data_IF_862263390819
#
_entry.id   IF_862263390819
#
_cell.length_a   1.000
_cell.length_b   1.000
_cell.length_c   1.000
_cell.angle_alpha   90.00
_cell.angle_beta   90.00
_cell.angle_gamma   90.00
#
_symmetry.space_group_name_H-M   'P 1'
#
loop_
_entity.id
_entity.type
_entity.pdbx_description
1 polymer ?
#
# COMPACT_ATOMS: atom_id res chain seq x y z
N UNK A 1 -9.78 19.54 13.08
CA UNK A 1 -9.62 18.54 11.93
C UNK A 1 -9.30 19.20 10.59
N UNK A 2 -8.17 19.02 9.68
CA UNK A 2 -8.03 19.71 8.64
C UNK A 2 -9.38 18.91 7.64
N UNK A 3 -9.45 19.93 6.56
CA UNK A 3 -10.60 19.90 6.30
C UNK A 3 -9.62 18.70 5.04
N UNK A 4 -10.41 17.49 4.49
CA UNK A 4 -9.80 16.98 3.27
C UNK A 4 -9.83 17.34 1.56
N UNK A 5 -9.03 17.43 1.27
CA UNK A 5 -8.64 18.25 -0.26
C UNK A 5 -9.80 18.06 -1.30
N UNK A 6 -10.47 18.69 -1.91
CA UNK A 6 -11.52 18.25 -3.24
C UNK A 6 -10.71 16.88 -3.91
N UNK A 7 -11.61 15.84 -4.08
CA UNK A 7 -11.12 15.18 -5.06
C UNK A 7 -10.42 15.42 -6.79
N UNK A 8 -9.78 14.63 -7.14
CA UNK A 8 -9.26 15.23 -8.36
C UNK A 8 -9.13 14.05 -9.71
N UNK A 9 -9.91 14.09 -10.94
CA UNK A 9 -9.90 12.87 -11.59
C UNK A 9 -9.26 13.20 -13.04
N UNK A 10 -8.68 12.28 -13.76
CA UNK A 10 -8.63 12.54 -15.05
C UNK A 10 -8.35 11.54 -15.92
N UNK A 11 -8.67 11.58 -17.21
CA UNK A 11 -8.74 10.09 -17.96
C UNK A 11 -7.19 10.00 -19.68
N UNK A 12 -7.32 9.19 -19.94
CA UNK A 12 -6.33 8.87 -21.10
C UNK A 12 -6.69 8.18 -21.83
N UNK A 13 -6.65 8.40 -23.04
CA UNK A 13 -6.52 6.83 -23.87
C UNK A 13 -4.95 6.90 -24.72
N UNK A 14 -5.05 5.35 -24.22
CA UNK A 14 -3.63 4.68 -24.65
C UNK A 14 -3.69 3.33 -25.66
N UNK A 15 -2.47 3.02 -26.61
CA UNK A 15 -2.36 2.34 -27.68
C UNK A 15 -3.79 2.71 -29.09
N UNK A 16 -3.80 3.82 -29.03
CA UNK A 16 -4.55 4.30 -30.05
C UNK A 16 -6.05 3.58 -29.93
N UNK A 17 -6.37 4.35 -29.08
CA UNK A 17 -7.85 3.95 -28.14
C UNK A 17 -8.17 2.25 -27.73
N UNK A 18 -6.99 1.71 -27.70
CA UNK A 18 -7.77 0.33 -27.01
C UNK A 18 -8.15 0.21 -25.84
N UNK A 19 -7.43 1.12 -24.83
CA UNK A 19 -7.11 1.17 -23.60
C UNK A 19 -7.96 2.92 -23.02
N UNK A 20 -8.71 2.78 -21.72
CA UNK A 20 -9.22 3.82 -21.82
C UNK A 20 -8.08 3.70 -20.20
N UNK A 21 -7.59 4.79 -19.37
CA UNK A 21 -7.22 4.62 -18.11
C UNK A 21 -7.87 6.26 -17.70
N UNK A 22 -8.17 6.09 -16.13
CA UNK A 22 -9.01 6.58 -15.72
C UNK A 22 -8.87 6.46 -14.29
N UNK A 23 -7.83 7.93 -13.69
CA UNK A 23 -7.32 8.16 -12.26
C UNK A 23 -7.88 9.44 -11.92
N UNK A 24 -8.47 8.44 -10.52
CA UNK A 24 -9.15 9.35 -9.32
C UNK A 24 -7.95 9.57 -8.05
N UNK A 25 -8.01 10.56 -7.61
CA UNK A 25 -7.50 11.11 -6.30
C UNK A 25 -8.05 11.50 -4.96
N UNK A 26 -8.37 10.75 -3.92
CA UNK A 26 -9.17 11.97 -2.60
C UNK A 26 -9.19 10.96 -1.92
N UNK A 27 -9.65 11.81 -0.64
CA UNK A 27 -10.19 11.32 0.73
C UNK A 27 -11.08 10.31 0.60
N UNK A 28 -10.63 8.96 0.97
CA UNK A 28 -10.96 7.65 1.13
C UNK A 28 -12.63 7.75 0.20
N UNK A 29 -12.28 7.36 -1.02
CA UNK A 29 -13.64 6.84 -1.65
C UNK A 29 -14.31 5.79 -1.04
N UNK A 30 -15.16 6.24 -0.37
CA UNK A 30 -16.11 4.89 -0.16
C UNK A 30 -16.80 4.13 -1.45
N UNK A 31 -15.97 2.98 -1.74
CA UNK A 31 -17.05 2.26 -2.54
C UNK A 31 -18.93 2.28 -2.31
N UNK A 32 -19.33 2.46 -3.38
CA UNK A 32 -20.88 2.09 -2.95
C UNK A 32 -20.51 0.50 -2.71
N UNK A 33 -20.99 0.52 -1.32
CA UNK A 33 -21.52 -1.39 -1.19
C UNK A 33 -22.29 -2.03 -2.16
N UNK A 34 -21.64 -2.14 -3.05
CA UNK A 34 -22.22 -3.39 -3.93
C UNK A 34 -21.66 -4.22 -3.60
N UNK A 35 -22.00 -5.60 -2.66
CA UNK A 35 -21.82 -6.73 -2.07
C UNK A 35 -21.55 -7.31 -0.72
N UNK A 36 -22.55 -7.79 -0.30
CA UNK A 36 -22.43 -8.76 0.13
C UNK A 36 -23.88 -9.09 1.51
N UNK A 37 -24.69 -8.74 1.19
CA UNK A 37 -25.87 -9.12 2.00
C UNK A 37 -25.85 -11.10 1.86
N UNK A 38 -24.74 -11.24 2.44
CA UNK A 38 -24.92 -13.16 2.40
C UNK A 38 -26.07 -13.08 3.88
N UNK A 39 -27.05 -13.36 3.44
CA UNK A 39 -28.22 -13.89 4.22
C UNK A 39 -28.45 -15.10 3.88
N UNK A 40 -27.63 -15.34 4.11
CA UNK A 40 -27.41 -17.02 4.76
C UNK A 40 -27.95 -17.81 5.83
N UNK A 41 -29.01 -17.33 6.27
CA UNK A 41 -29.96 -17.98 8.06
C UNK A 41 -29.54 -19.36 7.90
N UNK A 42 -29.42 -20.28 8.00
CA UNK A 42 -29.48 -21.65 7.76
C UNK A 42 -29.37 -22.17 9.19
N UNK A 43 -30.46 -22.78 9.79
CA UNK A 43 -30.36 -23.16 10.86
C UNK A 43 -29.11 -23.38 11.80
N UNK A 44 -29.39 -23.33 13.03
CA UNK A 44 -28.79 -24.24 13.95
C UNK A 44 -29.65 -25.56 14.37
N UNK A 45 -29.58 -26.38 14.61
CA UNK A 45 -30.14 -27.66 14.97
C UNK A 45 -28.84 -28.67 15.35
N UNK A 46 -28.89 -29.11 16.53
CA UNK A 46 -28.76 -29.94 17.52
C UNK A 46 -28.29 -31.11 17.01
N UNK A 47 -26.91 -31.44 17.97
CA UNK A 47 -26.81 -32.78 17.93
C UNK A 47 -24.70 -32.44 19.14
N UNK A 48 -24.99 -32.61 20.19
CA UNK A 48 -25.36 -33.91 20.96
C UNK A 48 -24.25 -34.72 20.92
N UNK A 49 -23.65 -34.73 22.50
CA UNK A 49 -23.07 -36.11 22.92
C UNK A 49 -21.25 -36.15 22.73
N UNK A 50 -21.05 -36.08 24.21
CA UNK A 50 -19.78 -36.65 24.75
C UNK A 50 -19.05 -37.22 24.29
N UNK A 51 -17.90 -37.21 25.48
CA UNK A 51 -16.97 -38.29 25.57
C UNK A 51 -15.49 -38.24 25.43
N UNK A 52 -14.35 -37.97 25.73
CA UNK A 52 -13.74 -38.76 26.40
C UNK A 52 -11.78 -39.12 25.79
N UNK A 53 -11.21 -39.27 26.62
CA UNK A 53 -9.80 -40.03 26.53
C UNK A 53 -8.98 -38.22 25.74
N UNK A 54 -8.07 -37.46 26.71
CA UNK A 54 -6.95 -38.49 27.31
C UNK A 54 -5.65 -39.48 26.11
N UNK A 55 -5.25 -38.64 26.53
CA UNK A 55 -3.41 -39.36 25.94
C UNK A 55 -2.36 -38.51 25.98
N UNK A 56 -1.72 -38.31 26.42
CA UNK A 56 -0.27 -37.51 26.64
C UNK A 56 0.85 -38.55 25.52
N UNK A 57 1.57 -38.13 24.67
CA UNK A 57 2.81 -38.71 24.55
C UNK A 57 3.88 -37.35 23.92
N UNK A 58 5.16 -37.26 24.38
CA UNK A 58 5.98 -37.99 25.27
C UNK A 58 7.18 -37.94 24.60
N UNK A 59 8.38 -37.33 24.61
CA UNK A 59 9.97 -37.54 24.57
C UNK A 59 10.11 -37.02 23.16
N UNK A 60 11.53 -36.49 22.89
CA UNK A 60 12.79 -36.45 24.09
C UNK A 60 13.61 -35.33 23.21
N UNK A 61 14.54 -34.49 23.98
CA UNK A 61 15.35 -34.44 24.03
C UNK A 61 16.87 -35.45 23.00
N UNK A 62 17.13 -34.29 22.44
CA UNK A 62 18.61 -34.29 21.79
C UNK A 62 19.58 -33.43 21.89
N UNK A 63 21.08 -33.51 22.76
CA UNK A 63 21.97 -32.67 22.66
C UNK A 63 23.27 -33.22 22.00
N UNK A 64 23.77 -32.41 21.56
CA UNK A 64 25.34 -32.22 20.97
C UNK A 64 25.55 -31.06 20.52
N UNK A 65 26.49 -30.04 20.93
CA UNK A 65 27.79 -29.96 21.39
C UNK A 65 28.80 -30.40 20.11
N UNK A 66 29.03 -29.52 19.27
CA UNK A 66 30.61 -29.44 18.56
C UNK A 66 31.08 -28.26 17.91
N UNK A 67 31.98 -27.40 19.06
CA UNK A 67 33.31 -27.05 18.57
C UNK A 67 33.61 -25.55 18.54
N UNK A 68 34.35 -24.66 19.34
CA UNK A 68 35.67 -25.15 19.40
C UNK A 68 36.13 -23.54 18.42
N UNK A 69 36.59 -22.82 20.11
CA UNK A 69 36.98 -21.22 19.05
C UNK A 69 37.60 -20.36 20.44
N UNK A 70 38.86 -20.79 20.96
CA UNK A 70 39.52 -20.12 21.76
C UNK A 70 40.33 -19.82 20.29
N UNK A 71 40.42 -18.42 20.85
CA UNK A 71 42.17 -17.88 20.21
C UNK A 71 41.67 -16.06 19.97
N UNK A 72 42.16 -15.24 20.48
CA UNK A 72 42.11 -13.80 20.04
C UNK A 72 42.46 -12.80 21.18
N UNK A 73 43.48 -13.42 22.06
CA UNK A 73 44.23 -13.10 22.93
C UNK A 73 45.19 -11.80 22.26
N UNK A 74 44.23 -10.41 22.07
CA UNK A 74 45.34 -9.25 21.91
C UNK A 74 45.89 -8.09 22.72
N UNK A 75 46.59 -8.98 23.08
CA UNK A 75 47.74 -8.35 24.33
C UNK A 75 48.45 -7.00 23.37
N UNK A 76 48.27 -5.84 24.13
CA UNK A 76 49.59 -4.87 24.25
C UNK A 76 49.69 -3.96 23.48
N UNK A 77 49.29 -2.75 23.53
CA UNK A 77 50.17 -1.49 23.24
C UNK A 77 50.24 -0.36 24.60
N UNK A 78 51.26 0.36 25.25
CA UNK A 78 51.78 0.65 26.22
C UNK A 78 52.11 1.88 25.57
N UNK A 79 51.44 3.12 26.65
CA UNK A 79 52.12 4.35 26.39
C UNK A 79 50.92 5.70 25.88
N UNK A 80 50.57 6.34 26.77
CA UNK A 80 49.97 7.55 25.91
C UNK A 80 48.93 8.50 26.65
N UNK A 81 49.50 9.37 27.53
CA UNK A 81 49.18 10.13 27.98
C UNK A 81 47.72 10.91 28.60
N UNK A 82 47.45 10.98 29.56
CA UNK A 82 46.65 11.67 30.91
C UNK A 82 46.41 12.70 29.89
N UNK A 83 45.13 13.34 29.92
CA UNK A 83 44.45 14.27 29.57
C UNK A 83 43.29 14.23 30.68
N UNK A 84 43.38 15.16 31.53
CA UNK A 84 42.08 15.60 32.56
C UNK A 84 41.32 16.22 31.79
N UNK A 85 39.52 15.28 32.30
CA UNK A 85 38.92 15.44 31.89
C UNK A 85 37.66 15.69 33.09
N UNK A 86 36.92 16.99 33.14
CA UNK A 86 35.97 17.28 34.46
C UNK A 86 35.00 15.78 34.61
N UNK A 87 34.86 15.72 36.13
CA UNK A 87 33.69 14.79 36.85
C UNK A 87 32.71 15.24 36.14
N UNK A 88 31.76 15.09 35.44
CA UNK A 88 30.63 15.69 35.88
C UNK A 88 29.28 14.95 35.31
N UNK A 89 29.21 14.57 36.33
CA UNK A 89 27.49 13.96 36.59
C UNK A 89 26.75 12.10 35.64
N UNK A 90 26.60 11.47 36.44
CA UNK A 90 26.13 10.21 35.69
C UNK A 90 24.36 11.11 35.94
N UNK A 91 23.32 10.87 35.13
CA UNK A 91 22.06 10.91 34.80
C UNK A 91 21.00 11.08 34.00
N UNK A 92 20.86 10.49 32.94
CA UNK A 92 20.09 11.25 32.14
C UNK A 92 19.32 9.95 31.42
N UNK A 93 18.61 9.27 31.71
CA UNK A 93 17.49 8.20 30.57
C UNK A 93 16.72 9.51 29.93
N UNK A 94 17.00 8.92 28.75
CA UNK A 94 16.04 8.56 27.18
C UNK A 94 16.81 8.27 26.11
N UNK A 95 16.52 6.86 25.81
CA UNK A 95 16.33 6.43 23.72
C UNK A 95 15.69 7.44 23.53
N UNK A 96 16.10 8.51 22.49
CA UNK A 96 16.08 9.05 21.96
C UNK A 96 15.94 7.74 20.36
N UNK A 97 15.46 7.06 20.69
CA UNK A 97 14.65 6.25 18.98
C UNK A 97 14.21 7.42 17.94
N UNK A 98 14.26 7.33 16.87
CA UNK A 98 13.69 8.49 16.11
C UNK A 98 12.30 8.61 16.44
N UNK A 99 11.63 9.30 17.10
CA UNK A 99 10.52 9.95 17.23
C UNK A 99 9.87 9.58 15.58
N UNK A 100 8.89 8.86 15.10
CA UNK A 100 8.34 9.09 13.83
C UNK A 100 7.16 9.89 14.55
N UNK A 101 7.32 11.03 13.80
CA UNK A 101 6.46 11.99 13.95
C UNK A 101 5.68 11.37 12.89
N UNK A 102 3.78 11.28 13.55
CA UNK A 102 2.39 11.01 12.50
C UNK A 102 2.63 11.80 11.70
N UNK A 103 2.71 11.38 10.06
CA UNK A 103 2.70 12.36 9.14
C UNK A 103 1.88 13.30 9.06
N UNK A 104 1.54 14.46 9.67
CA UNK A 104 1.28 15.56 9.71
C UNK A 104 0.17 15.54 8.14
N UNK A 105 -0.30 14.74 7.54
CA UNK A 105 -1.04 15.17 6.24
C UNK A 105 -2.17 13.98 6.34
N UNK A 106 -2.98 14.35 5.24
CA UNK A 106 -4.50 13.96 4.91
C UNK A 106 -3.76 13.16 4.11
N UNK A 107 -4.20 11.35 4.60
CA UNK A 107 -4.05 10.38 3.75
C UNK A 107 -4.92 10.84 2.04
N UNK A 108 -4.40 10.01 1.21
CA UNK A 108 -5.22 10.38 -0.08
C UNK A 108 -5.38 9.11 -0.66
N UNK A 109 -6.13 8.37 -1.39
CA UNK A 109 -6.62 7.39 -1.84
C UNK A 109 -6.74 7.92 -3.62
N UNK A 110 -5.57 6.76 -4.18
CA UNK A 110 -4.90 6.61 -5.51
C UNK A 110 -5.86 5.86 -6.15
N UNK A 111 -6.90 5.80 -6.83
CA UNK A 111 -7.47 4.81 -7.64
C UNK A 111 -6.74 4.85 -9.11
N UNK A 112 -6.53 3.58 -9.90
CA UNK A 112 -6.60 3.59 -11.30
C UNK A 112 -7.13 2.45 -11.91
N UNK A 113 -8.15 3.38 -12.74
CA UNK A 113 -8.88 1.75 -13.18
C UNK A 113 -8.86 2.16 -15.27
N UNK A 114 -9.01 1.03 -15.52
CA UNK A 114 -8.28 0.23 -16.72
C UNK A 114 -9.59 0.06 -17.88
N UNK A 115 -10.48 0.70 -18.63
CA UNK A 115 -11.37 0.26 -19.28
C UNK A 115 -10.40 -0.45 -20.76
N UNK A 116 -10.60 -2.05 -21.44
CA UNK A 116 -10.63 -2.29 -22.38
C UNK A 116 -11.61 -1.97 -23.43
N UNK A 117 -11.44 -1.05 -24.42
CA UNK A 117 -12.61 -1.08 -25.73
C UNK A 117 -12.41 -2.33 -26.86
N UNK A 118 -11.00 -2.78 -26.52
CA UNK A 118 -10.72 -4.02 -27.37
C UNK A 118 -11.89 -5.31 -27.52
N UNK A 119 -12.22 -6.26 -28.41
CA UNK A 119 -12.74 -6.99 -28.87
C UNK A 119 -12.22 -8.29 -27.91
N UNK A 120 -10.59 -8.62 -27.60
CA UNK A 120 -10.07 -9.75 -27.14
C UNK A 120 -9.53 -8.98 -25.40
N UNK A 121 -9.36 -9.86 -24.42
CA UNK A 121 -8.76 -9.83 -23.52
C UNK A 121 -7.14 -9.04 -23.55
N UNK A 122 -7.12 -8.06 -23.27
CA UNK A 122 -5.86 -7.04 -22.76
C UNK A 122 -4.62 -7.56 -21.56
N UNK A 123 -3.74 -8.12 -21.56
CA UNK A 123 -2.95 -8.31 -20.53
C UNK A 123 -2.08 -6.64 -20.15
N UNK A 124 -1.65 -6.23 -19.21
CA UNK A 124 -1.62 -4.55 -19.24
C UNK A 124 -0.88 -4.83 -18.06
N UNK A 125 0.15 -4.52 -18.06
CA UNK A 125 1.35 -3.98 -17.29
C UNK A 125 1.56 -2.82 -16.92
N UNK A 126 1.71 -2.13 -15.48
CA UNK A 126 2.23 -0.43 -15.04
C UNK A 126 3.43 -0.63 -15.01
N UNK A 127 3.99 0.34 -15.56
CA UNK A 127 5.75 0.17 -15.91
C UNK A 127 6.33 1.14 -15.08
N UNK A 128 5.22 2.46 -14.80
CA UNK A 128 5.75 3.36 -13.85
C UNK A 128 4.13 4.34 -13.87
N UNK A 129 3.74 5.08 -12.44
CA UNK A 129 3.22 5.75 -11.61
C UNK A 129 3.55 6.50 -11.18
N UNK A 130 3.78 7.97 -11.58
CA UNK A 130 4.62 9.46 -10.70
C UNK A 130 3.59 10.47 -11.05
N UNK A 131 3.76 10.77 -9.62
CA UNK A 131 3.21 12.41 -9.77
C UNK A 131 4.06 13.45 -8.74
N UNK A 132 3.42 14.47 -8.72
CA UNK A 132 4.19 15.35 -7.57
C UNK A 132 3.47 14.49 -6.39
N UNK A 133 2.79 13.90 -6.00
CA UNK A 133 1.93 13.24 -4.48
C UNK A 133 2.90 12.05 -4.62
N UNK A 134 4.40 11.94 -5.03
CA UNK A 134 4.98 10.75 -4.82
C UNK A 134 5.20 9.52 -6.34
N UNK A 135 5.76 8.70 -5.78
CA UNK A 135 6.25 7.77 -7.11
C UNK A 135 5.96 6.59 -6.37
N UNK A 136 4.73 5.64 -7.43
CA UNK A 136 3.92 4.60 -6.65
C UNK A 136 4.35 2.96 -7.32
N UNK A 137 4.36 2.19 -6.89
CA UNK A 137 4.15 0.65 -7.53
C UNK A 137 2.92 0.46 -7.50
N UNK A 138 2.44 0.25 -8.71
CA UNK A 138 1.24 -0.26 -8.37
C UNK A 138 1.19 -1.94 -8.73
N UNK A 139 0.24 -2.56 -7.77
CA UNK A 139 -0.23 -3.57 -7.67
C UNK A 139 -1.69 -4.02 -8.19
N UNK A 140 -1.64 -5.03 -8.68
CA UNK A 140 -0.68 -6.39 -9.28
C UNK A 140 -0.01 -5.28 -10.30
N UNK A 141 1.65 -5.69 -10.42
CA UNK A 141 2.63 -5.37 -11.79
C UNK A 141 1.58 -5.30 -12.90
N UNK A 142 1.21 -6.53 -13.07
CA UNK A 142 0.33 -6.96 -14.24
C UNK A 142 -0.80 -7.23 -13.92
N UNK A 143 -2.14 -6.40 -15.08
CA UNK A 143 -3.72 -6.46 -14.76
C UNK A 143 -4.00 -7.10 -16.17
N UNK A 144 -4.91 -8.59 -16.17
CA UNK A 144 -5.67 -8.94 -17.06
C UNK A 144 -7.23 -8.00 -17.06
N UNK A 145 -7.28 -7.20 -17.89
CA UNK A 145 -8.38 -6.78 -17.85
C UNK A 145 -9.40 -7.71 -19.51
N UNK A 146 -10.64 -7.77 -18.99
CA UNK A 146 -11.34 -8.92 -20.31
C UNK A 146 -11.78 -7.79 -21.41
N UNK A 147 -12.08 -8.04 -22.31
CA UNK A 147 -12.87 -7.73 -23.98
C UNK A 147 -14.15 -6.56 -23.27
N UNK A 148 -14.09 -5.95 -23.55
CA UNK A 148 -15.31 -4.57 -23.34
C UNK A 148 -15.29 -4.01 -21.70
N UNK A 149 -14.78 -4.78 -21.19
CA UNK A 149 -14.89 -4.99 -19.28
C UNK A 149 -14.01 -3.70 -18.46
N UNK A 150 -13.54 -3.40 -17.73
CA UNK A 150 -13.03 -2.45 -16.58
C UNK A 150 -12.31 -3.58 -15.24
N UNK A 151 -11.09 -3.33 -15.60
CA UNK A 151 -10.07 -3.86 -14.24
C UNK A 151 -9.37 -2.85 -13.63
N UNK A 152 -9.14 -3.02 -12.41
CA UNK A 152 -8.78 -1.13 -11.34
C UNK A 152 -7.07 -2.30 -10.43
N UNK A 153 -6.34 -1.46 -10.58
CA UNK A 153 -5.36 -2.11 -9.91
C UNK A 153 -5.21 -1.57 -8.22
N UNK A 154 -4.93 -2.23 -7.28
CA UNK A 154 -4.97 -2.36 -6.00
C UNK A 154 -4.58 -0.44 -5.95
N UNK A 155 -5.81 -0.14 -4.43
CA UNK A 155 -5.42 1.48 -4.52
C UNK A 155 -4.11 1.72 -3.81
N UNK A 156 -3.55 2.95 -4.38
CA UNK A 156 -2.60 3.64 -3.43
C UNK A 156 -2.66 4.61 -1.96
N UNK A 157 -1.68 4.66 -1.46
CA UNK A 157 -2.39 6.00 -0.55
C UNK A 157 -0.84 7.10 -0.58
N UNK A 158 -1.33 8.12 -0.67
CA UNK A 158 -0.16 9.11 -0.40
C UNK A 158 -0.21 10.16 0.47
N UNK A 159 0.53 10.95 0.98
CA UNK A 159 -0.33 11.96 2.58
C UNK A 159 0.36 12.95 2.07
N UNK A 160 -0.97 14.30 2.04
CA UNK A 160 -0.46 15.37 1.73
C UNK A 160 -0.97 16.16 2.56
N UNK A 161 -0.20 17.75 2.37
CA UNK A 161 -0.47 18.60 3.60
C UNK A 161 -1.17 19.98 2.74
N UNK A 162 -2.06 19.96 3.49
CA UNK A 162 -3.18 21.20 2.43
C UNK A 162 -3.76 20.80 0.94
N UNK A 163 -4.29 21.23 0.63
CA UNK A 163 -5.33 21.26 -0.41
C UNK A 163 -4.35 20.63 -1.84
N UNK A 164 -5.28 19.90 -3.18
CA UNK A 164 -4.09 19.21 -3.86
C UNK A 164 -4.60 20.96 -4.71
N UNK A 165 -3.35 20.97 -6.19
CA UNK A 165 -3.60 21.88 -6.96
C UNK A 165 -4.79 21.49 -7.98
N UNK A 166 -5.28 22.72 -8.54
CA UNK A 166 -6.22 22.72 -9.41
C UNK A 166 -6.24 21.63 -10.98
N UNK A 167 -4.59 21.79 -11.01
CA UNK A 167 -4.21 20.88 -12.12
C UNK A 167 -3.59 19.25 -11.67
N UNK A 168 -3.31 18.71 -11.91
CA UNK A 168 -2.51 17.11 -10.80
C UNK A 168 -1.92 16.98 -12.45
N UNK A 169 -0.18 16.86 -13.23
CA UNK A 169 0.00 15.94 -13.55
C UNK A 169 0.63 14.82 -13.29
N UNK A 170 0.08 13.48 -13.63
CA UNK A 170 0.44 12.35 -13.07
C UNK A 170 1.16 11.34 -14.55
N UNK A 171 2.07 11.08 -14.72
CA UNK A 171 2.97 10.44 -15.40
C UNK A 171 2.78 8.55 -15.19
N UNK A 172 2.01 8.42 -16.43
CA UNK A 172 1.82 6.80 -16.18
C UNK A 172 2.36 5.90 -17.58
N UNK A 173 2.52 4.64 -17.57
CA UNK A 173 3.43 4.59 -18.17
C UNK A 173 2.61 2.95 -18.39
N UNK A 174 2.44 2.22 -19.57
CA UNK A 174 1.58 0.91 -19.32
C UNK A 174 2.63 0.50 -20.69
N UNK A 175 1.84 -1.01 -20.32
CA UNK A 175 2.73 -1.82 -21.65
C UNK A 175 1.78 -2.70 -21.94
N UNK A 176 1.65 -3.31 -23.13
CA UNK A 176 0.88 -4.60 -23.70
C UNK A 176 1.69 -4.91 -25.17
N UNK A 177 1.56 -6.55 -24.77
CA UNK A 177 2.35 -7.26 -25.61
C UNK A 177 3.71 -6.95 -26.63
N UNK A 178 4.73 -6.44 -25.19
CA UNK A 178 5.99 -6.08 -25.50
C UNK A 178 5.88 -4.69 -25.83
N UNK A 179 4.98 -3.41 -26.35
CA UNK A 179 4.99 -2.42 -26.30
C UNK A 179 4.36 -1.29 -25.02
N UNK A 180 5.45 -0.22 -24.78
CA UNK A 180 5.37 0.71 -23.64
C UNK A 180 4.86 2.08 -24.31
N UNK A 181 4.10 2.44 -23.51
CA UNK A 181 3.21 3.72 -23.90
C UNK A 181 3.11 4.68 -22.61
N UNK A 182 3.82 5.53 -22.60
CA UNK A 182 4.28 6.89 -21.67
C UNK A 182 3.16 8.05 -21.83
N UNK A 183 2.33 8.41 -21.30
CA UNK A 183 1.68 10.11 -21.27
C UNK A 183 1.52 10.49 -20.08
N UNK A 184 1.40 11.74 -19.76
CA UNK A 184 1.01 12.48 -19.21
C UNK A 184 -0.54 12.50 -19.12
N UNK A 185 -0.99 12.57 -18.22
CA UNK A 185 -2.56 12.43 -17.95
C UNK A 185 -2.92 13.63 -16.60
N UNK A 186 -3.06 15.17 -16.85
CA UNK A 186 -3.89 15.86 -16.08
C UNK A 186 -4.85 15.45 -15.04
N UNK A 187 -4.99 15.46 -13.97
CA UNK A 187 -6.11 15.03 -13.50
C UNK A 187 -6.66 16.71 -12.80
N UNK A 188 -8.05 17.18 -12.92
CA UNK A 188 -8.64 18.17 -12.44
C UNK A 188 -9.61 17.79 -11.63
N UNK A 189 -10.04 18.67 -10.53
CA UNK A 189 -11.11 18.86 -9.44
C UNK A 189 -12.30 18.10 -10.27
N UNK A 190 -12.24 17.32 -9.64
CA UNK A 190 -13.94 16.46 -9.80
C UNK A 190 -15.05 16.85 -9.12
N UNK A 191 -16.00 17.24 -10.18
CA UNK A 191 -17.13 17.67 -9.63
C UNK A 191 -17.44 16.76 -8.06
N UNK A 192 -17.56 16.95 -7.05
CA UNK A 192 -18.34 16.22 -6.07
C UNK A 192 -19.46 15.79 -6.09
N UNK A 193 -19.52 14.23 -6.36
CA UNK A 193 -20.47 13.68 -6.73
C UNK A 193 -21.44 13.86 -5.58
N UNK A 194 -22.91 14.32 -5.91
CA UNK A 194 -23.77 14.45 -4.89
C UNK A 194 -24.15 13.17 -4.48
N UNK A 195 -24.43 13.12 -3.04
CA UNK A 195 -24.89 11.29 -2.87
C UNK A 195 -26.38 11.56 -3.77
N UNK A 196 -26.37 10.03 -4.10
CA UNK A 196 -27.68 9.20 -4.72
C UNK A 196 -28.96 10.23 -4.05
N UNK A 197 -29.94 10.68 -4.57
CA UNK A 197 -30.79 10.98 -4.04
C UNK A 197 -31.57 10.03 -3.09
N UNK A 198 -31.79 10.39 -1.92
CA UNK A 198 -32.47 8.68 -0.93
C UNK A 198 -34.05 9.01 -1.63
N UNK A 199 -34.18 7.65 -1.96
CA UNK A 199 -35.66 7.94 -2.56
C UNK A 199 -36.10 7.38 -0.67
N UNK A 200 -37.56 8.26 -1.08
CA UNK A 200 -38.23 8.01 0.18
C UNK A 200 -39.28 7.53 0.10
#
# INVERSE_FOLDING_TARGET
MPKPPAPVAGEATYFSGQLVASIHVGAEFRRPEGGGESGGRGEREGRGGRRGGGMSFGGGAGPMQFGGGEGGRGRGGPGGERGDGPPGELGGNSGGGPRMMPASGVPLMIHVKLRNTSAAPVEVACRDFASSLGNFVVQPATLIVPAGETAEFSPMTSFVQGDLPDELPVTLALRIAGKTEKQVVLLHPAPSEAPPPSER
#
